data_IF_957862081726
#
_entry.id   IF_957862081726
#
_cell.length_a   1.000
_cell.length_b   1.000
_cell.length_c   1.000
_cell.angle_alpha   90.00
_cell.angle_beta   90.00
_cell.angle_gamma   90.00
#
_symmetry.space_group_name_H-M   'P 1'
#
loop_
_entity.id
_entity.type
_entity.pdbx_description
1 polymer ?
#
# COMPACT_ATOMS: atom_id res chain seq x y z
N UNK A 1 -39.28 66.51 12.25
CA UNK A 1 -38.04 65.47 11.51
C UNK A 1 -37.09 65.02 12.50
N UNK A 2 -37.72 63.43 12.85
CA UNK A 2 -36.72 62.79 14.22
C UNK A 2 -37.04 60.96 13.51
N UNK A 3 -37.05 60.98 12.21
CA UNK A 3 -37.25 59.65 11.71
C UNK A 3 -36.30 59.14 10.69
N UNK A 4 -35.17 59.86 10.45
CA UNK A 4 -34.40 59.35 9.24
C UNK A 4 -33.23 58.71 10.09
N UNK A 5 -32.92 59.49 12.07
CA UNK A 5 -32.03 58.48 12.30
C UNK A 5 -32.05 57.19 12.65
N UNK A 6 -33.05 56.89 13.30
CA UNK A 6 -33.82 55.03 13.29
C UNK A 6 -33.05 54.06 12.20
N UNK A 7 -33.02 54.77 10.73
CA UNK A 7 -33.45 53.85 9.62
C UNK A 7 -31.41 54.09 9.49
N UNK A 8 -30.95 55.00 9.50
CA UNK A 8 -29.27 54.83 9.16
C UNK A 8 -28.47 54.38 10.09
N UNK A 9 -29.62 53.98 11.69
CA UNK A 9 -28.88 53.56 12.55
C UNK A 9 -28.90 51.14 12.33
N UNK A 10 -30.04 51.27 11.87
CA UNK A 10 -30.80 49.80 11.46
C UNK A 10 -29.36 49.51 10.45
N UNK A 11 -29.58 50.12 9.20
CA UNK A 11 -28.55 49.90 8.22
C UNK A 11 -27.14 49.69 8.86
N UNK A 12 -26.40 50.52 9.73
CA UNK A 12 -25.21 50.08 10.20
C UNK A 12 -25.41 48.86 11.05
N UNK A 13 -26.20 48.74 11.65
CA UNK A 13 -26.23 47.56 12.48
C UNK A 13 -26.20 46.51 11.51
N UNK A 14 -26.62 45.93 10.44
CA UNK A 14 -27.10 45.12 10.01
C UNK A 14 -25.66 45.03 9.02
N UNK A 15 -25.06 46.03 7.96
CA UNK A 15 -23.64 46.20 7.90
C UNK A 15 -22.54 45.08 8.72
N UNK A 16 -22.70 45.90 9.95
CA UNK A 16 -21.95 45.43 10.69
C UNK A 16 -21.84 43.86 11.08
N UNK A 17 -23.12 43.13 11.44
CA UNK A 17 -23.60 42.03 11.61
C UNK A 17 -23.22 41.09 9.97
N UNK A 18 -23.35 41.76 8.77
CA UNK A 18 -22.51 40.86 7.68
C UNK A 18 -20.71 40.97 7.67
N UNK A 19 -20.78 42.31 8.26
CA UNK A 19 -19.27 41.91 8.19
C UNK A 19 -18.35 41.00 8.99
N UNK A 20 -19.08 41.27 10.82
CA UNK A 20 -19.31 39.89 11.33
C UNK A 20 -19.51 38.19 10.62
N UNK A 21 -20.02 37.93 10.33
CA UNK A 21 -20.62 36.98 10.05
C UNK A 21 -19.09 36.36 8.74
N UNK A 22 -19.39 37.74 7.65
CA UNK A 22 -17.78 37.36 6.90
C UNK A 22 -16.48 36.89 7.68
N UNK A 23 -16.22 37.88 8.37
CA UNK A 23 -15.29 37.41 9.29
C UNK A 23 -14.98 36.24 10.02
N UNK A 24 -15.88 35.62 10.82
CA UNK A 24 -16.09 34.29 11.26
C UNK A 24 -16.06 33.40 10.45
N UNK A 25 -16.97 33.79 9.28
CA UNK A 25 -17.31 32.51 8.15
C UNK A 25 -15.32 32.81 7.39
N UNK A 26 -14.92 33.31 7.48
CA UNK A 26 -12.87 33.77 6.92
C UNK A 26 -11.96 32.78 7.68
N UNK A 27 -12.47 33.19 9.21
CA UNK A 27 -11.39 32.20 10.27
C UNK A 27 -11.78 30.91 10.28
N UNK A 28 -13.08 30.55 10.66
CA UNK A 28 -13.65 28.90 10.67
C UNK A 28 -12.94 28.14 9.01
N UNK A 29 -12.98 29.11 7.75
CA UNK A 29 -12.46 28.13 6.92
C UNK A 29 -11.44 28.49 6.82
N UNK A 30 -10.57 29.31 7.10
CA UNK A 30 -9.22 29.43 7.26
C UNK A 30 -8.66 27.97 8.61
N UNK A 31 -9.37 27.90 9.13
CA UNK A 31 -9.07 27.14 10.55
C UNK A 31 -9.55 25.76 9.76
N UNK A 32 -10.28 25.21 8.70
CA UNK A 32 -10.69 24.25 7.94
C UNK A 32 -9.61 23.75 7.35
N UNK A 33 -8.63 24.76 6.48
CA UNK A 33 -7.51 24.63 5.40
C UNK A 33 -6.66 24.11 6.21
N UNK A 34 -6.71 24.77 7.20
CA UNK A 34 -5.09 24.54 8.13
C UNK A 34 -5.21 23.26 9.16
N UNK A 35 -6.43 22.52 9.28
CA UNK A 35 -6.91 21.24 9.76
C UNK A 35 -6.55 20.10 8.75
N UNK A 36 -7.09 20.37 7.13
CA UNK A 36 -7.04 19.28 6.12
C UNK A 36 -5.34 19.32 5.45
N UNK A 37 -4.58 20.19 5.55
CA UNK A 37 -3.49 20.65 5.30
C UNK A 37 -2.41 19.63 6.46
N UNK A 38 -2.87 19.66 7.99
CA UNK A 38 -2.45 18.78 8.45
C UNK A 38 -3.04 17.10 8.08
N UNK A 39 -3.38 17.18 8.35
CA UNK A 39 -4.49 15.66 7.84
C UNK A 39 -3.73 15.31 6.18
N UNK A 40 -3.34 16.49 5.17
CA UNK A 40 -2.74 15.53 4.16
C UNK A 40 -1.49 15.76 4.61
N UNK A 41 -0.81 16.53 5.54
CA UNK A 41 0.76 16.13 6.00
C UNK A 41 0.82 14.54 6.04
N UNK A 42 0.23 14.52 6.85
CA UNK A 42 0.28 13.13 8.06
C UNK A 42 0.02 11.89 6.90
N UNK A 43 -0.77 11.98 6.00
CA UNK A 43 -1.33 11.18 4.59
C UNK A 43 -0.13 11.28 4.02
N UNK A 44 0.63 12.05 3.39
CA UNK A 44 1.27 11.77 2.42
C UNK A 44 3.00 12.43 2.13
N UNK A 45 3.21 12.36 3.85
CA UNK A 45 4.80 13.14 4.05
C UNK A 45 5.45 11.44 4.50
N UNK A 46 6.36 11.44 4.99
CA UNK A 46 7.21 10.16 5.51
C UNK A 46 6.57 10.30 6.70
N UNK A 47 6.28 8.79 7.01
CA UNK A 47 5.51 8.35 8.80
C UNK A 47 6.32 8.46 9.75
N UNK A 48 7.26 7.92 9.84
CA UNK A 48 8.72 7.98 10.37
C UNK A 48 10.18 8.58 9.77
N UNK A 49 10.83 9.37 10.54
CA UNK A 49 12.48 9.81 10.52
C UNK A 49 12.50 8.04 10.62
N UNK A 50 14.00 8.04 10.12
CA UNK A 50 14.75 6.74 9.64
C UNK A 50 15.11 5.85 10.53
N UNK A 51 14.54 4.90 11.14
CA UNK A 51 15.01 4.26 12.45
C UNK A 51 16.52 4.21 11.73
N UNK A 52 17.45 3.98 12.72
CA UNK A 52 18.77 3.79 12.77
C UNK A 52 19.30 2.49 12.66
N UNK A 53 19.39 2.12 11.39
CA UNK A 53 19.05 0.44 11.24
C UNK A 53 18.16 -0.59 11.79
N UNK A 54 18.21 -1.02 10.77
CA UNK A 54 16.89 -2.76 11.25
C UNK A 54 17.60 -3.27 12.72
N UNK A 55 18.06 -2.68 13.63
CA UNK A 55 17.73 -3.18 14.87
C UNK A 55 17.24 -4.14 15.19
N UNK A 56 17.39 -5.36 15.56
CA UNK A 56 16.53 -6.04 16.07
C UNK A 56 16.11 -5.65 17.19
N UNK A 57 14.39 -5.35 17.49
CA UNK A 57 13.72 -4.77 18.63
C UNK A 57 13.85 -5.68 19.75
N UNK A 58 14.30 -4.52 20.67
CA UNK A 58 14.65 -5.21 22.16
C UNK A 58 13.62 -6.20 22.87
N UNK A 59 12.77 -6.22 22.51
CA UNK A 59 11.41 -7.53 22.72
C UNK A 59 10.48 -7.70 21.51
N UNK A 60 10.64 -9.32 20.97
CA UNK A 60 10.00 -9.36 19.63
C UNK A 60 8.79 -10.31 20.43
N UNK A 61 7.28 -10.40 20.13
CA UNK A 61 6.79 -11.44 20.32
C UNK A 61 6.83 -12.05 19.64
N UNK A 62 7.05 -13.70 20.26
CA UNK A 62 6.94 -14.49 19.69
C UNK A 62 6.16 -15.99 19.80
N UNK A 63 5.02 -15.67 20.26
CA UNK A 63 3.66 -16.29 20.56
C UNK A 63 3.16 -15.58 18.98
N UNK A 64 3.44 -14.27 18.39
CA UNK A 64 2.77 -14.23 17.22
C UNK A 64 3.37 -14.70 15.60
N UNK A 65 2.78 -14.97 14.51
CA UNK A 65 3.34 -15.37 13.49
C UNK A 65 4.48 -14.69 12.85
N UNK A 66 4.08 -13.44 13.21
CA UNK A 66 4.97 -11.99 12.74
C UNK A 66 5.67 -12.05 13.43
N UNK A 67 5.99 -12.03 14.94
CA UNK A 67 7.01 -11.72 15.46
C UNK A 67 7.73 -13.50 15.47
N UNK A 68 6.91 -14.79 14.98
CA UNK A 68 8.25 -15.65 14.85
C UNK A 68 9.34 -15.61 13.09
N UNK A 69 8.58 -14.59 12.33
CA UNK A 69 9.11 -14.25 10.98
C UNK A 69 10.07 -13.32 11.38
N UNK A 70 9.73 -12.29 11.88
CA UNK A 70 10.86 -11.31 12.53
C UNK A 70 12.55 -11.74 13.46
N UNK A 71 11.77 -13.19 14.08
CA UNK A 71 12.86 -12.96 15.46
C UNK A 71 13.72 -14.07 14.07
N UNK A 72 13.33 -14.69 12.82
CA UNK A 72 13.50 -15.83 11.82
C UNK A 72 14.89 -14.71 10.89
N UNK A 73 14.30 -13.61 10.89
CA UNK A 73 15.01 -12.87 9.98
C UNK A 73 16.15 -11.92 10.65
N UNK A 74 16.15 -11.96 11.96
CA UNK A 74 17.11 -11.19 12.66
C UNK A 74 18.04 -12.22 13.28
N UNK A 75 17.57 -13.56 13.15
CA UNK A 75 18.35 -14.21 13.65
C UNK A 75 19.49 -14.77 12.35
N UNK A 76 18.66 -14.79 11.33
CA UNK A 76 19.92 -14.96 10.25
C UNK A 76 20.11 -13.93 9.51
N UNK A 77 20.12 -12.28 10.20
CA UNK A 77 20.16 -11.69 9.16
C UNK A 77 21.58 -11.28 7.95
N UNK A 78 22.46 -12.37 8.24
CA UNK A 78 23.59 -12.72 7.90
C UNK A 78 23.82 -13.28 6.56
N UNK A 79 22.40 -13.86 6.39
CA UNK A 79 22.06 -14.42 4.92
C UNK A 79 21.33 -13.01 4.12
N UNK A 80 21.09 -12.03 4.68
CA UNK A 80 20.27 -11.10 3.60
C UNK A 80 21.29 -9.88 3.28
N UNK A 81 21.54 -9.84 2.37
CA UNK A 81 22.55 -8.65 1.80
C UNK A 81 21.73 -7.53 1.84
N UNK A 82 21.97 -6.31 2.14
CA UNK A 82 21.68 -4.90 1.71
C UNK A 82 22.03 -4.88 0.78
N UNK A 83 20.58 -4.57 -0.34
CA UNK A 83 20.67 -4.36 -1.72
C UNK A 83 19.98 -2.91 -1.86
N UNK A 84 20.55 -2.36 -3.12
CA UNK A 84 19.79 -0.87 -3.83
C UNK A 84 19.13 -0.65 -4.80
N UNK A 85 18.31 -0.21 -5.35
CA UNK A 85 18.33 0.03 -6.92
C UNK A 85 17.62 1.82 -6.89
N UNK A 86 17.37 2.20 -8.20
CA UNK A 86 16.78 3.73 -8.66
C UNK A 86 15.80 3.40 -9.30
N UNK A 87 14.90 4.31 -9.26
CA UNK A 87 13.89 4.42 -9.94
C UNK A 87 14.10 5.95 -10.77
N UNK A 88 13.10 5.46 -11.97
CA UNK A 88 13.10 6.68 -12.95
C UNK A 88 13.54 8.18 -12.53
N UNK A 89 12.80 8.31 -11.55
CA UNK A 89 12.95 9.65 -10.72
C UNK A 89 14.00 9.76 -9.88
N UNK A 90 14.52 9.14 -9.98
CA UNK A 90 16.23 8.92 -9.14
C UNK A 90 16.11 8.76 -7.70
N UNK A 91 14.80 8.40 -7.26
CA UNK A 91 15.03 8.17 -5.69
C UNK A 91 15.44 6.65 -5.46
N UNK A 92 16.16 6.43 -4.52
CA UNK A 92 16.98 5.36 -4.25
C UNK A 92 15.97 4.40 -3.37
N UNK A 93 15.74 3.37 -3.22
CA UNK A 93 15.22 2.08 -2.81
C UNK A 93 16.32 1.32 -2.51
N UNK A 94 16.15 0.93 -1.01
CA UNK A 94 16.48 0.06 -0.32
C UNK A 94 15.71 -1.61 0.34
N UNK A 95 16.64 -2.39 -0.10
CA UNK A 95 16.03 -3.73 0.71
C UNK A 95 16.70 -4.82 1.26
N UNK A 96 16.43 -5.53 1.44
CA UNK A 96 16.92 -6.95 2.13
C UNK A 96 16.77 -8.23 0.98
N UNK A 97 18.02 -8.66 0.43
CA UNK A 97 18.07 -9.77 -0.90
C UNK A 97 18.91 -11.05 -0.10
N UNK A 98 17.53 -12.00 -0.59
CA UNK A 98 18.68 -13.56 -0.01
C UNK A 98 18.50 -14.46 -1.36
N UNK A 99 19.76 -14.92 -1.53
CA UNK A 99 19.85 -15.64 -2.58
C UNK A 99 19.15 -17.07 -2.36
N UNK A 100 18.52 -17.72 -3.46
CA UNK A 100 18.33 -19.13 -3.63
C UNK A 100 19.96 -20.22 -3.37
N UNK A 101 19.52 -21.32 -2.42
CA UNK A 101 20.82 -22.14 -2.36
C UNK A 101 20.60 -22.56 -3.55
N UNK A 102 19.67 -22.77 -4.46
CA UNK A 102 19.91 -23.16 -6.02
C UNK A 102 20.74 -22.35 -7.08
N UNK A 103 21.47 -21.98 -7.60
CA UNK A 103 21.93 -21.14 -8.19
C UNK A 103 21.32 -20.90 -9.77
N UNK A 104 21.13 -22.07 -10.16
CA UNK A 104 20.01 -22.52 -11.60
C UNK A 104 18.81 -21.97 -11.40
N UNK A 105 18.18 -21.45 -9.96
CA UNK A 105 16.80 -20.98 -9.77
C UNK A 105 16.89 -19.53 -10.61
N UNK A 106 15.68 -19.40 -11.14
CA UNK A 106 15.10 -18.15 -11.50
C UNK A 106 13.97 -17.74 -11.35
N UNK A 107 13.38 -17.98 -10.05
CA UNK A 107 12.39 -17.63 -9.27
C UNK A 107 12.70 -16.49 -8.27
N UNK A 108 12.11 -15.64 -7.98
CA UNK A 108 12.26 -14.53 -7.64
C UNK A 108 10.37 -14.06 -6.74
N UNK A 109 11.11 -14.09 -5.41
CA UNK A 109 9.73 -12.94 -4.48
C UNK A 109 9.81 -12.15 -4.34
N UNK A 110 9.48 -10.67 -4.23
CA UNK A 110 9.39 -9.44 -4.17
C UNK A 110 8.21 -9.40 -3.25
N UNK A 111 9.01 -8.67 -1.97
CA UNK A 111 7.91 -8.74 -0.64
C UNK A 111 7.94 -7.22 -0.46
N UNK A 112 6.29 -6.80 -0.11
CA UNK A 112 6.07 -5.21 -0.33
C UNK A 112 5.43 -4.86 1.28
N UNK A 113 6.46 -4.57 1.81
CA UNK A 113 5.51 -4.09 3.35
C UNK A 113 3.91 -3.01 3.11
N UNK A 114 3.14 -3.18 3.81
CA UNK A 114 2.24 -1.66 4.59
C UNK A 114 2.64 -0.87 4.86
N UNK A 115 1.59 0.17 4.85
CA UNK A 115 1.84 1.73 5.33
C UNK A 115 2.80 1.50 6.81
N UNK A 116 3.37 2.71 7.46
CA UNK A 116 4.20 2.62 8.32
C UNK A 116 4.53 1.28 8.48
N UNK A 117 5.35 0.16 8.12
CA UNK A 117 5.71 -0.59 8.47
C UNK A 117 7.44 -1.05 8.02
N UNK A 118 7.81 -1.99 7.95
CA UNK A 118 9.17 -2.25 7.37
C UNK A 118 9.66 -3.91 6.87
N UNK A 119 10.60 -3.96 6.35
CA UNK A 119 11.18 -4.98 5.72
C UNK A 119 11.10 -6.66 6.53
N UNK A 120 10.49 -6.08 7.95
CA UNK A 120 10.68 -7.59 8.82
C UNK A 120 9.28 -7.53 8.85
N UNK A 121 8.34 -6.78 8.81
CA UNK A 121 7.13 -7.29 8.56
C UNK A 121 6.53 -8.11 8.03
N UNK A 122 7.37 -8.39 6.69
CA UNK A 122 7.44 -9.23 5.54
C UNK A 122 8.14 -10.94 6.26
N UNK A 123 9.08 -10.77 6.94
CA UNK A 123 9.89 -12.16 7.17
C UNK A 123 8.61 -13.13 7.76
N UNK A 124 7.84 -12.96 8.36
CA UNK A 124 7.22 -14.68 7.50
C UNK A 124 6.15 -14.68 6.19
N UNK A 125 6.16 -13.98 5.56
CA UNK A 125 5.97 -14.51 4.26
C UNK A 125 6.69 -14.36 3.27
N UNK A 126 8.05 -13.69 3.80
CA UNK A 126 9.43 -14.51 3.14
C UNK A 126 9.92 -16.01 3.30
N UNK A 127 9.67 -16.12 4.82
CA UNK A 127 9.69 -17.59 5.07
C UNK A 127 8.55 -18.73 4.77
N UNK A 128 7.15 -18.12 4.57
CA UNK A 128 6.48 -19.04 3.69
C UNK A 128 6.47 -19.26 2.56
N UNK A 129 6.86 -18.31 1.55
CA UNK A 129 7.49 -18.65 0.20
C UNK A 129 8.56 -19.31 -0.21
N UNK A 130 9.59 -19.43 0.71
CA UNK A 130 10.60 -19.89 0.65
C UNK A 130 10.90 -21.62 1.30
N UNK A 131 9.83 -21.91 1.59
CA UNK A 131 9.14 -23.46 2.09
C UNK A 131 8.26 -24.08 1.11
N UNK A 132 7.87 -22.88 -0.17
CA UNK A 132 6.41 -23.41 -0.85
C UNK A 132 7.27 -22.96 -2.47
N UNK A 133 8.16 -22.07 -2.76
CA UNK A 133 8.84 -22.72 -3.91
C UNK A 133 10.51 -22.10 -3.47
N UNK A 134 10.99 -22.77 -4.54
CA UNK A 134 12.58 -22.44 -4.56
C UNK A 134 12.55 -20.97 -4.88
N UNK A 135 13.16 -19.86 -4.54
CA UNK A 135 12.99 -19.18 -4.93
C UNK A 135 14.80 -18.04 -4.00
N UNK A 136 14.54 -16.97 -5.02
CA UNK A 136 15.34 -15.46 -4.42
C UNK A 136 14.08 -14.91 -4.05
N UNK A 137 14.80 -14.26 -2.61
CA UNK A 137 13.83 -13.16 -1.60
C UNK A 137 14.25 -12.10 -1.64
N UNK A 138 13.53 -10.58 -2.15
CA UNK A 138 13.71 -9.51 -2.08
C UNK A 138 12.81 -8.74 -1.07
N UNK A 139 13.12 -8.66 0.77
CA UNK A 139 11.54 -7.74 1.06
C UNK A 139 12.18 -6.13 1.26
N UNK A 140 11.73 -5.32 0.72
CA UNK A 140 11.69 -4.28 -0.18
C UNK A 140 11.37 -2.95 0.91
N UNK A 141 12.15 -2.22 1.20
CA UNK A 141 11.86 -0.96 2.10
C UNK A 141 10.98 0.11 0.35
N UNK A 142 9.20 0.33 0.48
CA UNK A 142 8.88 1.61 0.02
C UNK A 142 9.58 2.74 -0.37
N UNK A 143 9.07 3.23 -1.38
CA UNK A 143 9.30 4.52 -0.82
C UNK A 143 9.07 5.59 -0.10
N UNK A 144 9.88 6.45 1.01
CA UNK A 144 9.52 7.40 1.46
C UNK A 144 9.29 6.30 2.95
N UNK A 145 9.84 5.26 3.36
CA UNK A 145 10.36 4.39 4.29
C UNK A 145 11.55 3.88 4.58
N UNK A 146 11.86 3.80 5.72
CA UNK A 146 13.04 2.88 6.47
C UNK A 146 14.06 3.50 5.09
N UNK A 147 14.68 2.74 4.99
CA UNK A 147 16.20 2.74 4.32
C UNK A 147 15.56 3.07 2.72
N UNK A 148 14.92 3.87 2.26
CA UNK A 148 14.82 4.04 1.16
C UNK A 148 14.31 5.61 1.06
N UNK A 149 14.55 6.43 -0.35
CA UNK A 149 14.44 7.74 -0.44
C UNK A 149 12.90 8.17 -0.55
N UNK A 150 13.04 9.33 -0.75
CA UNK A 150 11.86 10.03 -0.98
C UNK A 150 11.24 10.35 0.38
N UNK A 151 10.27 11.36 0.40
CA UNK A 151 9.56 12.36 1.03
C UNK A 151 8.03 12.26 0.98
N UNK A 152 7.51 11.58 0.08
CA UNK A 152 6.09 11.53 0.18
C UNK A 152 6.02 10.20 -0.66
N UNK A 153 4.87 9.90 0.61
CA UNK A 153 3.83 8.27 0.43
C UNK A 153 2.80 8.47 -0.56
N UNK A 154 2.52 8.12 -1.58
CA UNK A 154 1.51 8.24 -2.67
C UNK A 154 0.00 7.02 -2.69
N UNK A 155 0.49 6.46 -1.77
CA UNK A 155 -0.96 5.19 -1.01
C UNK A 155 -0.73 4.07 -2.49
N UNK A 156 0.20 3.90 -3.54
CA UNK A 156 0.26 3.00 -4.16
C UNK A 156 0.72 3.90 -5.98
N UNK A 157 0.58 4.97 -5.62
CA UNK A 157 0.93 5.45 -7.36
C UNK A 157 2.17 5.38 -7.92
N UNK A 158 3.00 5.99 -7.11
CA UNK A 158 4.69 6.07 -6.89
C UNK A 158 4.71 4.67 -6.91
N UNK A 159 4.83 4.45 -5.83
CA UNK A 159 4.93 2.74 -5.05
C UNK A 159 4.82 1.59 -6.15
N UNK A 160 3.56 2.17 -7.17
CA UNK A 160 3.96 0.60 -8.52
C UNK A 160 4.61 1.07 -9.15
N UNK A 161 4.92 2.13 -9.60
CA UNK A 161 6.25 2.57 -10.39
C UNK A 161 7.24 2.25 -10.09
N UNK A 162 7.51 2.38 -8.98
CA UNK A 162 8.75 1.82 -7.93
C UNK A 162 9.43 0.15 -8.37
N UNK A 163 8.46 -0.33 -8.34
CA UNK A 163 8.44 -1.78 -8.44
C UNK A 163 8.98 -2.36 -10.16
N UNK A 164 9.02 -0.99 -10.76
CA UNK A 164 10.01 -1.41 -12.25
C UNK A 164 11.18 -1.63 -11.95
N UNK A 165 12.38 -0.82 -10.68
CA UNK A 165 13.11 -0.67 -10.82
C UNK A 165 13.84 -1.82 -9.68
N UNK A 166 12.43 -2.29 -9.24
CA UNK A 166 13.09 -4.02 -8.63
C UNK A 166 12.82 -5.55 -9.69
N UNK A 167 11.91 -4.74 -10.69
CA UNK A 167 11.80 -6.14 -11.95
C UNK A 167 13.56 -5.45 -12.75
N UNK A 168 13.89 -4.38 -12.97
CA UNK A 168 15.07 -4.87 -14.00
C UNK A 168 16.44 -4.92 -12.68
N UNK A 169 16.18 -5.13 -11.68
CA UNK A 169 17.27 -5.75 -10.44
C UNK A 169 17.06 -6.77 -10.45
N UNK A 170 15.74 -7.42 -10.44
CA UNK A 170 15.91 -9.20 -10.58
C UNK A 170 16.82 -9.31 -11.95
N UNK A 171 15.94 -8.55 -13.26
CA UNK A 171 16.41 -9.30 -14.58
C UNK A 171 18.05 -9.41 -14.62
N UNK A 172 18.62 -8.09 -13.94
CA UNK A 172 20.47 -8.01 -14.03
C UNK A 172 20.52 -9.47 -13.55
N UNK A 173 19.66 -10.03 -12.08
CA UNK A 173 20.70 -10.96 -11.77
C UNK A 173 20.37 -12.09 -12.18
N UNK A 174 18.75 -12.21 -12.81
CA UNK A 174 18.39 -13.58 -12.68
C UNK A 174 18.37 -14.07 -14.83
N UNK A 175 18.41 -13.15 -15.59
CA UNK A 175 17.94 -13.03 -16.49
C UNK A 175 17.33 -12.73 -16.89
N UNK A 176 16.33 -12.45 -18.42
CA UNK A 176 14.87 -11.63 -18.82
C UNK A 176 14.40 -13.01 -18.57
N UNK A 177 14.35 -14.39 -18.77
CA UNK A 177 13.43 -15.47 -18.30
C UNK A 177 13.03 -15.53 -17.03
N UNK A 178 13.34 -14.53 -15.65
CA UNK A 178 12.87 -15.00 -14.71
C UNK A 178 11.64 -14.85 -14.24
N UNK A 179 11.48 -15.72 -13.52
CA UNK A 179 10.01 -15.79 -12.69
C UNK A 179 9.61 -14.82 -11.22
N UNK A 180 8.87 -13.44 -11.56
CA UNK A 180 8.60 -12.74 -10.20
C UNK A 180 7.66 -12.77 -9.57
N UNK A 181 7.09 -13.58 -8.43
CA UNK A 181 6.19 -13.16 -7.38
C UNK A 181 6.00 -12.37 -6.34
N UNK A 182 5.02 -11.57 -6.89
CA UNK A 182 4.49 -10.48 -5.76
C UNK A 182 3.74 -10.87 -4.79
N UNK A 183 4.21 -10.63 -3.22
CA UNK A 183 3.70 -10.58 -2.07
C UNK A 183 3.68 -9.55 -0.97
N UNK A 184 2.21 -9.35 -0.76
CA UNK A 184 2.13 -7.97 -0.20
C UNK A 184 1.30 -7.79 0.55
N UNK A 185 1.00 -6.69 1.28
CA UNK A 185 0.31 -6.52 2.57
C UNK A 185 -0.25 -5.06 2.39
N UNK A 186 -1.27 -4.37 2.73
CA UNK A 186 -2.04 -3.20 2.80
C UNK A 186 -1.44 -2.34 1.58
N UNK A 187 -0.94 -1.06 1.73
CA UNK A 187 -0.79 -0.09 0.89
C UNK A 187 0.54 -1.13 -0.66
N UNK A 188 1.31 -1.32 0.39
CA UNK A 188 1.97 -2.82 -0.30
C UNK A 188 1.22 -3.45 -1.50
N UNK A 189 0.18 -4.12 -1.35
CA UNK A 189 -0.54 -5.01 -2.22
C UNK A 189 -1.51 -4.05 -3.21
N UNK A 190 -1.64 -2.48 -2.70
CA UNK A 190 -2.32 -1.86 -3.86
C UNK A 190 -1.50 -1.39 -4.59
N UNK A 191 0.10 -1.10 -3.81
CA UNK A 191 0.81 -0.96 -5.41
C UNK A 191 1.49 -2.07 -6.19
N UNK A 192 1.66 -2.77 -5.80
CA UNK A 192 1.28 -4.42 -6.63
C UNK A 192 0.22 -4.32 -7.34
N UNK A 193 -1.02 -3.94 -7.34
CA UNK A 193 -2.17 -3.95 -8.13
C UNK A 193 -2.34 -3.37 -9.01
N UNK A 194 -2.04 -1.95 -8.86
CA UNK A 194 -1.89 -0.69 -9.80
C UNK A 194 -0.54 -1.28 -10.65
N UNK A 195 0.61 -1.55 -10.36
CA UNK A 195 1.38 -1.85 -11.30
C UNK A 195 0.97 -3.14 -12.45
N UNK A 196 0.23 -4.00 -11.87
CA UNK A 196 0.20 -4.85 -12.65
C UNK A 196 -1.27 -4.30 -13.92
N UNK A 197 -1.60 -3.23 -13.56
CA UNK A 197 -2.57 -2.74 -14.79
C UNK A 197 -1.76 -1.92 -15.78
N UNK A 198 -0.32 -1.67 -15.84
CA UNK A 198 0.42 -0.95 -16.76
C UNK A 198 0.71 -2.00 -18.13
N UNK A 199 1.16 -1.90 -19.22
CA UNK A 199 1.19 -2.68 -20.21
C UNK A 199 2.54 -3.01 -20.46
N UNK A 200 2.57 -5.04 -20.31
CA UNK A 200 4.05 -5.21 -20.34
C UNK A 200 4.39 -5.65 -18.80
N UNK A 201 3.87 -5.34 -18.04
CA UNK A 201 3.68 -6.19 -16.36
C UNK A 201 4.03 -7.56 -16.66
N UNK A 202 3.05 -7.93 -17.35
CA UNK A 202 2.59 -9.85 -17.01
C UNK A 202 4.30 -10.21 -17.55
N UNK A 203 4.97 -9.83 -18.23
CA UNK A 203 6.36 -10.15 -19.04
C UNK A 203 7.06 -10.52 -17.85
N UNK A 204 7.06 -10.61 -17.01
CA UNK A 204 7.83 -11.60 -15.86
C UNK A 204 7.35 -11.43 -14.44
N UNK A 205 5.53 -11.02 -14.25
CA UNK A 205 5.60 -11.45 -12.93
C UNK A 205 4.21 -12.59 -13.46
N UNK A 206 4.63 -13.75 -12.40
CA UNK A 206 3.61 -14.93 -12.44
C UNK A 206 2.72 -14.65 -11.65
N UNK A 207 1.98 -14.38 -10.77
CA UNK A 207 1.39 -13.83 -9.52
C UNK A 207 1.61 -12.33 -8.73
N UNK A 208 0.18 -12.69 -7.62
CA UNK A 208 0.90 -11.61 -7.08
C UNK A 208 -0.93 -12.05 -5.77
N UNK A 209 0.01 -11.93 -4.31
CA UNK A 209 -0.50 -12.64 -3.34
C UNK A 209 -0.46 -10.97 -2.71
N UNK A 210 -2.43 -10.39 -2.58
CA UNK A 210 -2.55 -9.32 -2.02
C UNK A 210 -3.34 -9.27 -0.81
N UNK A 211 -2.42 -9.03 0.56
CA UNK A 211 -3.62 -9.21 1.72
C UNK A 211 -3.57 -7.68 2.09
N UNK A 212 -5.26 -7.69 2.35
CA UNK A 212 -5.76 -6.46 2.46
C UNK A 212 -5.51 -5.77 2.00
N UNK A 213 -5.64 -5.37 0.92
CA UNK A 213 -5.04 -4.21 -0.31
C UNK A 213 -6.51 -3.38 -0.45
N UNK A 214 -5.92 -1.66 -0.03
CA UNK A 214 -6.59 -0.70 -0.11
C UNK A 214 -7.55 -0.61 -2.00
N UNK A 215 -8.18 -0.67 -2.01
CA UNK A 215 -9.54 -0.84 -3.27
C UNK A 215 -9.08 0.69 -3.79
N UNK A 216 -9.38 1.24 -2.78
CA UNK A 216 -9.22 3.14 -3.38
C UNK A 216 -8.73 4.12 -2.63
N UNK A 217 -7.99 4.76 -2.73
CA UNK A 217 -7.59 5.86 -1.57
C UNK A 217 -8.70 6.43 -0.98
N UNK A 218 -9.98 6.99 -2.22
CA UNK A 218 -11.16 7.67 -2.01
C UNK A 218 -11.55 6.96 -0.49
N UNK A 219 -12.13 5.57 -0.91
CA UNK A 219 -13.16 4.15 -0.08
C UNK A 219 -11.93 4.16 1.29
N UNK A 220 -10.95 4.01 1.10
CA UNK A 220 -10.43 4.06 2.44
C UNK A 220 -9.95 5.11 3.37
N UNK A 221 -10.12 6.68 2.89
CA UNK A 221 -10.65 7.55 3.41
C UNK A 221 -11.87 7.68 3.74
N UNK A 222 -12.83 7.20 3.35
CA UNK A 222 -14.45 7.51 3.32
C UNK A 222 -14.21 5.97 4.89
N UNK A 223 -13.91 5.24 4.92
CA UNK A 223 -13.29 4.66 6.48
C UNK A 223 -13.11 4.70 7.41
N UNK A 224 -12.10 5.87 6.75
CA UNK A 224 -11.16 6.16 8.16
C UNK A 224 -11.38 7.05 8.41
N UNK A 225 -11.72 8.22 8.00
CA UNK A 225 -11.99 9.44 8.52
C UNK A 225 -13.02 9.89 9.59
N UNK A 226 -13.95 9.48 9.09
CA UNK A 226 -15.32 9.07 10.79
C UNK A 226 -14.91 9.34 12.10
N UNK A 227 -13.83 7.90 12.15
CA UNK A 227 -13.26 7.33 13.03
C UNK A 227 -12.11 8.78 13.97
N UNK A 228 -11.79 9.60 12.97
CA UNK A 228 -10.80 10.33 13.45
C UNK A 228 -11.68 12.04 13.60
N UNK A 229 -12.68 12.18 13.02
CA UNK A 229 -13.13 13.62 13.19
C UNK A 229 -14.88 13.51 12.97
N UNK A 230 -15.44 14.99 13.09
CA UNK A 230 -16.83 14.93 13.11
C UNK A 230 -17.10 15.57 11.67
N UNK A 231 -16.41 16.30 10.76
CA UNK A 231 -16.39 17.17 9.90
C UNK A 231 -16.79 15.70 8.67
N UNK A 232 -17.61 16.28 7.74
CA UNK A 232 -17.67 15.33 6.85
C UNK A 232 -16.66 14.91 5.46
N UNK A 233 -16.41 13.65 5.74
CA UNK A 233 -15.49 13.23 4.62
C UNK A 233 -15.16 13.33 3.22
N UNK A 234 -16.72 14.15 2.72
CA UNK A 234 -16.10 14.21 1.30
C UNK A 234 -15.47 15.82 1.19
N UNK A 235 -15.38 16.67 1.96
CA UNK A 235 -14.86 18.16 2.23
C UNK A 235 -13.61 17.90 2.52
N UNK A 236 -13.13 17.32 3.37
CA UNK A 236 -11.89 16.92 4.03
C UNK A 236 -11.31 15.99 2.71
N UNK A 237 -11.66 14.96 1.99
CA UNK A 237 -11.48 14.35 0.71
C UNK A 237 -11.27 15.49 -0.80
N UNK A 238 -12.37 16.55 -0.88
CA UNK A 238 -12.17 17.48 -2.00
C UNK A 238 -10.94 17.97 -1.30
N UNK A 239 -10.51 18.76 -0.28
CA UNK A 239 -9.64 19.35 -0.06
C UNK A 239 -8.20 18.47 -0.03
N UNK A 240 -8.36 17.25 0.04
CA UNK A 240 -7.00 16.40 -0.09
C UNK A 240 -6.75 16.50 -1.44
N UNK A 241 -7.97 16.13 -2.28
CA UNK A 241 -7.62 16.03 -3.60
C UNK A 241 -6.72 17.27 -4.29
N UNK A 242 -7.38 18.67 -4.32
CA UNK A 242 -7.09 20.10 -4.35
C UNK A 242 -5.32 19.95 -4.25
N UNK A 243 -5.27 19.90 -2.24
CA UNK A 243 -3.24 19.69 -2.28
C UNK A 243 -2.80 18.61 -3.37
N UNK A 244 -3.25 17.19 -3.00
CA UNK A 244 -2.55 16.48 -4.21
C UNK A 244 -1.99 17.11 -5.28
N UNK A 245 -3.12 17.38 -5.98
CA UNK A 245 -3.24 17.72 -7.26
C UNK A 245 -2.18 18.90 -8.03
N UNK A 246 -2.23 20.08 -6.50
CA UNK A 246 -1.44 21.24 -6.62
C UNK A 246 0.23 21.17 -6.09
N UNK A 247 0.33 20.01 -5.47
CA UNK A 247 1.89 19.98 -4.61
C UNK A 247 2.30 18.62 -5.26
N UNK A 248 1.50 17.58 -5.51
CA UNK A 248 2.09 16.41 -6.23
C UNK A 248 1.86 16.27 -7.35
N UNK A 249 0.96 17.25 -8.24
CA UNK A 249 0.77 16.88 -9.58
C UNK A 249 -0.06 15.81 -10.39
N UNK A 250 -0.74 14.82 -9.14
CA UNK A 250 -1.41 13.53 -9.63
C UNK A 250 -2.92 13.80 -8.62
N UNK A 251 -3.92 13.37 -9.11
CA UNK A 251 -5.38 13.04 -9.07
C UNK A 251 -5.29 11.62 -7.94
N UNK A 252 -5.71 12.17 -6.53
CA UNK A 252 -6.01 10.68 -5.88
C UNK A 252 -6.78 9.69 -6.35
N UNK A 253 -7.77 9.96 -7.33
CA UNK A 253 -8.28 9.25 -7.53
C UNK A 253 -7.78 7.92 -8.64
N UNK A 254 -6.73 7.85 -8.95
CA UNK A 254 -5.90 7.18 -9.53
C UNK A 254 -5.03 6.30 -8.83
N UNK A 255 -5.55 6.50 -7.12
CA UNK A 255 -5.20 4.78 -6.72
C UNK A 255 -6.17 4.50 -6.34
N UNK A 256 -6.58 3.74 -6.82
CA UNK A 256 -7.91 2.89 -7.58
C UNK A 256 -7.68 1.79 -8.19
N UNK A 257 -7.23 0.58 -7.94
CA UNK A 257 -7.07 -0.63 -8.30
C UNK A 257 -8.62 -1.47 -8.16
N UNK A 258 -9.28 -1.07 -7.99
CA UNK A 258 -10.62 -1.90 -7.82
C UNK A 258 -10.84 -1.21 -9.52
N UNK A 259 -11.18 0.37 -9.91
CA UNK A 259 -11.67 0.41 -11.08
C UNK A 259 -11.21 -0.28 -12.66
N UNK A 260 -9.77 -0.26 -12.13
CA UNK A 260 -9.00 -0.97 -13.67
C UNK A 260 -8.66 -2.08 -13.24
N UNK A 261 -8.93 -3.02 -12.35
CA UNK A 261 -8.73 -4.07 -12.44
C UNK A 261 -8.70 -5.10 -13.54
N UNK A 262 -10.14 -4.43 -14.37
CA UNK A 262 -10.28 -5.58 -15.72
C UNK A 262 -8.65 -5.58 -16.64
N UNK A 263 -7.53 -5.08 -16.36
CA UNK A 263 -6.26 -5.04 -17.17
C UNK A 263 -5.46 -5.64 -16.62
N UNK A 264 -5.62 -6.32 -15.22
CA UNK A 264 -4.69 -6.98 -15.11
C UNK A 264 -4.66 -8.20 -15.17
N UNK A 265 -3.62 -8.95 -16.03
CA UNK A 265 -3.77 -10.13 -16.74
C UNK A 265 -2.59 -11.48 -15.84
N UNK A 266 -2.20 -10.91 -14.76
CA UNK A 266 -1.68 -12.06 -14.04
C UNK A 266 -2.82 -12.34 -12.86
N UNK A 267 -2.69 -14.04 -12.23
CA UNK A 267 -3.06 -14.41 -11.36
C UNK A 267 -3.21 -13.70 -10.10
N UNK A 268 -3.95 -13.72 -9.52
CA UNK A 268 -4.25 -12.80 -8.08
C UNK A 268 -5.07 -13.64 -6.87
N UNK A 269 -4.62 -13.56 -6.17
CA UNK A 269 -4.96 -14.22 -4.83
C UNK A 269 -5.35 -13.04 -3.71
N UNK A 270 -6.34 -12.72 -3.35
CA UNK A 270 -7.18 -11.68 -2.51
C UNK A 270 -6.86 -12.50 -0.50
N UNK A 271 -6.35 -12.16 -0.22
CA UNK A 271 -7.12 -12.26 1.63
C UNK A 271 -7.47 -11.04 2.02
N UNK A 272 -8.37 -11.42 2.83
CA UNK A 272 -9.82 -10.21 3.31
C UNK A 272 -9.89 -10.41 4.63
N UNK A 273 -9.15 -9.33 5.53
CA UNK A 273 -10.33 -9.71 7.39
C UNK A 273 -11.62 -9.12 6.81
N UNK A 274 -12.71 -10.26 7.51
CA UNK A 274 -13.84 -9.79 7.61
C UNK A 274 -14.41 -8.92 8.72
N UNK A 275 -13.41 -8.79 9.99
CA UNK A 275 -13.41 -7.10 10.65
C UNK A 275 -12.77 -6.26 10.34
N UNK A 276 -12.11 -6.20 9.19
CA UNK A 276 -11.06 -5.13 8.82
C UNK A 276 -11.96 -3.91 8.55
N UNK A 277 -11.73 -3.11 9.51
CA UNK A 277 -12.51 -1.33 9.44
C UNK A 277 -11.78 -0.43 8.74
N UNK A 278 -10.22 -0.76 8.73
CA UNK A 278 -9.17 0.18 7.59
C UNK A 278 -9.77 -0.10 6.07
N UNK A 279 -9.69 -1.63 5.59
CA UNK A 279 -10.07 -1.56 4.25
C UNK A 279 -11.29 -2.61 3.87
N UNK A 280 -12.16 -2.09 4.05
CA UNK A 280 -13.69 -3.15 4.74
C UNK A 280 -13.61 -4.11 3.46
N UNK A 281 -14.09 -5.27 4.02
CA UNK A 281 -14.12 -6.45 2.43
C UNK A 281 -14.77 -5.91 1.52
N UNK A 282 -16.04 -4.80 1.16
CA UNK A 282 -16.83 -4.54 0.26
C UNK A 282 -15.68 -4.28 -1.04
N UNK A 283 -14.77 -3.17 -0.80
CA UNK A 283 -13.25 -2.82 -1.67
C UNK A 283 -13.07 -3.92 -1.85
N UNK A 284 -12.63 -5.02 -1.23
CA UNK A 284 -11.92 -5.92 -1.88
C UNK A 284 -13.17 -6.89 -2.55
N UNK A 285 -14.35 -6.95 -2.42
CA UNK A 285 -14.79 -7.69 -2.95
C UNK A 285 -15.19 -7.18 -4.66
N UNK A 286 -15.40 -5.60 -4.46
CA UNK A 286 -15.41 -5.10 -6.00
C UNK A 286 -14.17 -5.58 -6.70
N UNK A 287 -12.90 -5.15 -5.59
CA UNK A 287 -11.98 -5.05 -6.69
C UNK A 287 -11.89 -6.75 -7.03
N UNK A 288 -12.36 -8.00 -6.66
CA UNK A 288 -12.39 -9.15 -6.85
C UNK A 288 -13.56 -9.33 -8.25
N UNK A 289 -14.29 -8.57 -7.69
CA UNK A 289 -15.59 -9.00 -9.17
C UNK A 289 -15.22 -8.19 -10.88
N UNK A 290 -14.32 -6.91 -10.34
CA UNK A 290 -13.77 -6.54 -11.56
C UNK A 290 -12.70 -7.06 -12.21
N UNK A 291 -12.18 -7.84 -11.65
CA UNK A 291 -10.59 -8.43 -11.83
C UNK A 291 -11.09 -9.84 -13.29
N UNK A 292 -10.51 -9.60 -14.14
CA UNK A 292 -10.64 -11.09 -15.16
C UNK A 292 -9.40 -11.61 -15.43
N UNK A 293 -8.39 -11.49 -14.87
CA UNK A 293 -7.62 -12.33 -15.08
C UNK A 293 -7.85 -13.82 -14.01
N UNK A 294 -7.05 -14.93 -13.85
CA UNK A 294 -7.22 -15.44 -12.44
C UNK A 294 -7.46 -15.30 -11.36
N UNK A 295 -8.06 -15.78 -10.48
CA UNK A 295 -8.62 -15.04 -9.14
C UNK A 295 -8.89 -15.95 -8.37
N UNK A 296 -8.85 -15.88 -6.99
CA UNK A 296 -9.00 -16.24 -5.39
C UNK A 296 -9.56 -15.37 -4.59
N UNK A 297 -10.27 -15.20 -3.89
CA UNK A 297 -10.52 -14.19 -2.83
C UNK A 297 -11.14 -15.26 -1.96
N UNK A 298 -10.16 -14.79 -0.59
CA UNK A 298 -10.32 -15.68 1.28
C UNK A 298 -10.69 -14.37 2.06
N UNK A 299 -11.54 -14.95 2.27
CA UNK A 299 -12.73 -13.62 3.52
C UNK A 299 -12.03 -14.71 5.08
N UNK A 300 -11.65 -13.68 6.12
CA UNK A 300 -11.15 -14.78 7.09
C UNK A 300 -11.76 -13.74 8.17
N UNK A 301 -13.08 -14.50 8.89
CA UNK A 301 -14.39 -13.40 9.14
C UNK A 301 -13.49 -13.05 10.64
N UNK A 302 -12.89 -13.44 11.23
CA UNK A 302 -12.51 -12.74 12.79
C UNK A 302 -10.88 -12.01 12.27
N UNK A 303 -10.58 -11.79 11.24
CA UNK A 303 -9.25 -11.17 11.38
C UNK A 303 -9.71 -9.34 10.90
N UNK A 304 -8.75 -9.03 11.55
CA UNK A 304 -9.04 -7.43 11.49
C UNK A 304 -8.14 -7.39 10.20
N UNK A 305 -7.58 -5.50 9.95
CA UNK A 305 -6.72 -5.43 8.60
C UNK A 305 -5.23 -6.56 8.83
N UNK A 306 -4.60 -6.76 7.60
CA UNK A 306 -3.46 -7.44 7.67
C UNK A 306 -3.62 -8.38 8.35
N UNK A 307 -4.43 -9.27 9.26
CA UNK A 307 -4.06 -10.38 10.61
C UNK A 307 -4.88 -11.52 9.89
N UNK A 308 -4.73 -12.10 8.48
CA UNK A 308 -5.23 -12.85 7.78
C UNK A 308 -4.32 -13.99 7.83
N UNK A 309 -2.84 -13.97 7.77
CA UNK A 309 -2.17 -14.63 7.90
C UNK A 309 -2.04 -15.61 9.40
N UNK A 310 -2.20 -14.62 10.63
CA UNK A 310 -2.36 -14.56 12.08
C UNK A 310 -3.19 -15.35 12.59
N UNK A 311 -4.63 -15.12 12.09
CA UNK A 311 -5.98 -15.63 12.13
C UNK A 311 -5.83 -17.07 11.85
N UNK A 312 -5.49 -17.40 10.57
CA UNK A 312 -5.71 -18.72 10.20
C UNK A 312 -4.52 -19.27 9.47
N UNK A 313 -3.28 -19.68 9.50
CA UNK A 313 -1.73 -19.92 9.54
C UNK A 313 -2.04 -20.73 8.51
N UNK A 314 -3.17 -22.01 9.04
CA UNK A 314 -2.87 -23.78 8.21
C UNK A 314 -3.98 -23.21 6.77
N UNK A 315 -4.93 -22.29 6.72
CA UNK A 315 -5.35 -22.45 5.53
C UNK A 315 -4.69 -21.57 4.69
N UNK A 316 -4.22 -20.30 5.30
CA UNK A 316 -3.57 -19.36 4.39
C UNK A 316 -2.65 -19.54 3.82
N UNK A 317 -1.70 -20.55 4.48
CA UNK A 317 -0.47 -21.31 3.53
C UNK A 317 -1.01 -22.68 2.84
N UNK A 318 -2.03 -23.01 3.16
CA UNK A 318 -2.70 -23.98 1.77
C UNK A 318 -3.19 -23.53 0.79
N UNK A 319 -4.03 -22.03 0.95
CA UNK A 319 -4.32 -21.08 -0.31
C UNK A 319 -3.20 -20.82 -0.99
N UNK A 320 -2.21 -20.06 -0.15
CA UNK A 320 -0.84 -19.53 -0.85
C UNK A 320 0.03 -20.70 -1.77
N UNK A 321 0.01 -22.11 -0.96
CA UNK A 321 0.22 -23.31 -2.43
C UNK A 321 -0.24 -23.42 -2.96
N UNK A 322 -1.42 -23.68 -3.09
CA UNK A 322 -2.56 -23.67 -3.95
C UNK A 322 -2.37 -23.02 -5.56
N UNK A 323 -2.36 -21.13 -4.95
CA UNK A 323 -1.79 -20.51 -5.74
C UNK A 323 -0.78 -20.60 -6.60
N UNK A 324 0.71 -21.05 -5.79
CA UNK A 324 1.46 -20.73 -6.24
C UNK A 324 1.72 -21.72 -7.57
N UNK A 325 1.03 -23.70 -7.19
CA UNK A 325 0.76 -24.40 -8.12
C UNK A 325 0.09 -24.25 -9.43
N UNK A 326 -1.48 -22.68 -9.28
CA UNK A 326 -1.55 -22.71 -10.11
C UNK A 326 -0.96 -21.35 -11.20
N UNK A 327 -0.36 -20.69 -10.76
CA UNK A 327 0.70 -19.97 -11.68
C UNK A 327 1.58 -20.81 -12.47
N UNK A 328 1.94 -22.07 -11.49
CA UNK A 328 3.16 -22.76 -12.41
C UNK A 328 2.87 -23.48 -13.77
N UNK A 329 1.34 -24.37 -13.51
CA UNK A 329 0.09 -24.60 -14.70
C UNK A 329 0.21 -23.43 -15.49
N UNK A 330 -0.25 -22.51 -15.74
CA UNK A 330 -0.38 -21.14 -16.11
C UNK A 330 1.34 -20.99 -16.94
N UNK A 331 2.35 -20.86 -16.21
CA UNK A 331 3.50 -21.12 -17.18
C UNK A 331 3.46 -21.34 -18.14
N UNK A 332 3.57 -23.38 -17.65
CA UNK A 332 3.58 -24.13 -18.89
C UNK A 332 2.52 -24.10 -19.91
N UNK A 333 1.28 -23.62 -19.95
CA UNK A 333 0.40 -23.34 -20.83
C UNK A 333 1.03 -22.25 -21.36
N UNK A 334 1.67 -21.76 -21.28
CA UNK A 334 2.31 -20.37 -22.22
C UNK A 334 3.68 -20.58 -22.52
N UNK A 335 4.20 -21.39 -22.19
CA UNK A 335 5.43 -21.56 -22.33
C UNK A 335 7.02 -20.88 -21.80
N UNK A 336 6.74 -20.66 -20.71
CA UNK A 336 7.37 -19.56 -19.91
C UNK A 336 7.86 -20.93 -18.76
N UNK A 337 7.85 -21.78 -19.01
CA UNK A 337 8.52 -23.18 -17.76
C UNK A 337 9.32 -23.78 -18.47
#
# INVERSE_FOLDING_TARGET
MSDNGSGVTAVLVAVLIVLIIILVGGVLFAMFLSYTDKIFKKLFTRPRPLPQVDRSPKKIDRSTINGRGKNWFYTFHNEWLGVRTNTFDGCRLSGYYRPSSDSTCRNMVILVHGYDESPAEMAAYARLMMRKVQCHCIMTHMRAHGMSGGKTFTWGLMESVDLDAWFEFTKRRLGNNCRIYLVARGAGATACLLAAQQKGFDECVCGIIADSPMASLTGFLKATLPQTTKIDPDWIIGQIRRNAQHKFKFDINRCDCALHASAIKVPVLIFQGGEDDITPPSGSRELYDNLRSRKRMVIVNNAKHMECYERSQAMYEREVQKFIESCVVRLVKIGRL
#
